data_IF_965124371973
#
_entry.id   IF_965124371973
#
_cell.length_a   1.000
_cell.length_b   1.000
_cell.length_c   1.000
_cell.angle_alpha   90.00
_cell.angle_beta   90.00
_cell.angle_gamma   90.00
#
_symmetry.space_group_name_H-M   'P 1'
#
loop_
_entity.id
_entity.type
_entity.pdbx_description
1 polymer ?
#
# COMPACT_ATOMS: atom_id res chain seq x y z
N UNK A 1 -9.66 -4.71 -14.84
CA UNK A 1 -7.78 -4.66 -13.74
C UNK A 1 -8.01 -3.83 -12.36
N UNK A 2 -7.50 -4.45 -11.80
CA UNK A 2 -6.75 -4.26 -10.10
C UNK A 2 -5.53 -3.75 -9.77
N UNK A 3 -5.21 -2.39 -9.46
CA UNK A 3 -3.89 -2.22 -9.37
C UNK A 3 -3.67 -2.40 -8.05
N UNK A 4 -2.92 -2.63 -7.18
CA UNK A 4 -2.47 -2.67 -6.32
C UNK A 4 -0.40 -2.37 -5.90
N UNK A 5 0.23 -2.10 -5.15
CA UNK A 5 1.50 -2.27 -5.35
C UNK A 5 2.29 -1.79 -3.93
N UNK A 6 3.52 -1.51 -4.17
CA UNK A 6 4.13 -1.42 -2.39
C UNK A 6 5.30 0.16 -2.46
N UNK A 7 5.19 1.01 -1.21
CA UNK A 7 5.57 1.76 -1.07
C UNK A 7 6.75 1.96 -0.25
N UNK A 8 7.53 3.07 -0.37
CA UNK A 8 8.96 2.46 0.13
C UNK A 8 10.07 3.49 -0.21
N UNK A 9 10.82 3.86 0.19
CA UNK A 9 12.64 4.05 -0.76
C UNK A 9 14.04 3.50 0.70
N UNK A 10 15.09 3.20 -0.43
CA UNK A 10 14.75 2.52 -1.76
C UNK A 10 14.32 0.90 -1.93
N UNK A 11 13.17 1.32 -3.17
CA UNK A 11 12.58 -0.11 -3.27
C UNK A 11 12.75 -0.86 -4.50
N UNK A 12 13.91 -0.73 -5.15
CA UNK A 12 14.23 -1.48 -6.15
C UNK A 12 14.54 -3.24 -5.98
N UNK A 13 15.07 -3.06 -4.98
CA UNK A 13 15.52 -4.52 -4.24
C UNK A 13 14.31 -5.46 -3.85
N UNK A 14 12.53 -4.85 -3.93
CA UNK A 14 11.89 -5.36 -3.28
C UNK A 14 10.96 -6.24 -4.28
N UNK A 15 11.15 -7.50 -3.69
CA UNK A 15 10.66 -8.71 -4.40
C UNK A 15 9.20 -8.88 -4.31
N UNK A 16 8.12 -8.16 -3.79
CA UNK A 16 6.97 -8.07 -3.30
C UNK A 16 5.93 -7.92 -5.12
N UNK A 17 6.80 -7.45 -6.19
CA UNK A 17 6.12 -7.23 -7.03
C UNK A 17 6.24 -8.56 -8.04
N UNK A 18 7.22 -9.16 -8.18
CA UNK A 18 7.31 -10.06 -8.67
C UNK A 18 6.39 -11.74 -8.01
N UNK A 19 6.40 -11.79 -6.68
CA UNK A 19 5.38 -12.78 -6.30
C UNK A 19 4.21 -11.91 -6.36
N UNK A 20 3.63 -11.05 -6.07
CA UNK A 20 2.42 -10.83 -6.07
C UNK A 20 1.85 -11.01 -7.62
N UNK A 21 2.61 -10.65 -8.52
CA UNK A 21 1.83 -10.54 -9.95
C UNK A 21 1.99 -12.21 -10.56
N UNK A 22 3.11 -12.97 -9.90
CA UNK A 22 3.15 -13.97 -9.86
C UNK A 22 2.17 -15.46 -9.50
N UNK A 23 1.51 -14.97 -8.53
CA UNK A 23 0.39 -14.98 -7.90
C UNK A 23 -0.93 -14.83 -8.66
N UNK A 24 -1.01 -13.09 -8.79
CA UNK A 24 -2.24 -12.93 -9.70
C UNK A 24 -2.26 -14.05 -11.07
N UNK A 25 -1.07 -14.28 -11.60
CA UNK A 25 -1.27 -14.84 -12.66
C UNK A 25 -2.16 -16.57 -12.60
N UNK A 26 -0.65 -16.73 -11.58
CA UNK A 26 -1.93 -18.09 -10.98
C UNK A 26 -3.23 -18.58 -10.83
N UNK A 27 -3.57 -17.68 -9.76
CA UNK A 27 -4.66 -17.49 -9.20
C UNK A 27 -5.86 -16.74 -10.83
N UNK A 28 -5.58 -16.38 -11.57
CA UNK A 28 -6.71 -16.01 -12.47
C UNK A 28 -6.99 -14.60 -12.22
N UNK A 29 -6.37 -14.20 -11.85
CA UNK A 29 -6.86 -12.82 -11.26
C UNK A 29 -6.25 -11.66 -12.50
N UNK A 30 -7.55 -10.93 -12.62
CA UNK A 30 -7.15 -9.37 -13.28
C UNK A 30 -6.41 -8.30 -13.01
N UNK A 31 -5.87 -8.03 -12.10
CA UNK A 31 -4.87 -7.57 -11.19
C UNK A 31 -3.02 -7.37 -11.41
N UNK A 32 -2.76 -6.31 -11.17
CA UNK A 32 -0.95 -5.78 -11.51
C UNK A 32 -0.78 -5.75 -9.74
N UNK A 33 0.66 -5.85 -9.80
CA UNK A 33 1.16 -5.21 -8.51
C UNK A 33 2.44 -4.51 -9.07
N UNK A 34 2.92 -3.20 -8.84
CA UNK A 34 3.84 -2.09 -8.88
C UNK A 34 4.97 -2.01 -7.82
N UNK A 35 6.11 -1.18 -8.26
CA UNK A 35 6.41 -0.89 -7.49
C UNK A 35 6.33 0.54 -7.50
N UNK A 36 6.20 1.81 -6.30
CA UNK A 36 6.39 2.64 -6.13
C UNK A 36 6.75 3.34 -5.06
N UNK A 37 8.28 3.74 -5.82
CA UNK A 37 9.40 4.50 -5.01
C UNK A 37 8.86 5.74 -4.51
N UNK A 38 8.75 6.15 -3.25
CA UNK A 38 8.33 7.39 -2.53
C UNK A 38 9.63 8.17 -1.47
N UNK A 39 10.33 8.73 -1.62
CA UNK A 39 11.09 9.48 -0.78
C UNK A 39 11.15 9.71 0.58
N UNK A 40 9.69 10.53 -0.01
CA UNK A 40 9.09 11.53 1.47
C UNK A 40 8.04 10.96 1.51
N UNK A 41 6.90 10.63 2.48
CA UNK A 41 5.65 10.04 2.75
C UNK A 41 4.97 11.39 2.32
N UNK A 42 5.14 12.54 2.06
CA UNK A 42 4.22 13.75 1.66
C UNK A 42 3.28 13.48 0.34
N UNK A 43 4.45 12.75 -0.44
CA UNK A 43 4.05 12.68 -2.03
C UNK A 43 2.96 11.59 -1.91
N UNK A 44 2.44 10.68 -0.86
CA UNK A 44 1.43 9.81 -0.80
C UNK A 44 -0.18 10.81 -1.27
N UNK A 45 -0.51 11.48 -0.99
CA UNK A 45 -1.28 12.05 -2.09
C UNK A 45 -1.46 12.04 -3.14
N UNK A 46 -0.53 12.72 -3.49
CA UNK A 46 -0.28 12.69 -5.08
C UNK A 46 -0.48 11.31 -5.91
N UNK A 47 0.62 9.98 -5.13
CA UNK A 47 0.31 9.14 -5.57
C UNK A 47 -0.83 8.32 -6.33
N UNK A 48 -2.03 8.78 -4.63
CA UNK A 48 -2.72 7.83 -4.70
C UNK A 48 -4.08 9.01 -5.82
N UNK A 49 -3.70 10.15 -6.13
CA UNK A 49 -4.19 10.80 -7.06
C UNK A 49 -3.94 10.38 -8.44
N UNK A 50 -2.86 10.15 -9.07
CA UNK A 50 -2.18 9.57 -10.05
C UNK A 50 -2.64 8.04 -10.63
N UNK A 51 -2.72 8.11 -9.33
CA UNK A 51 -3.15 6.35 -9.60
C UNK A 51 -4.75 5.88 -8.84
N UNK A 52 -5.84 6.85 -9.61
CA UNK A 52 -7.41 6.38 -9.17
C UNK A 52 -7.48 4.84 -9.33
N UNK A 53 -7.38 3.82 -9.72
CA UNK A 53 -7.14 2.21 -9.56
C UNK A 53 -6.78 1.47 -8.96
N UNK A 54 -5.81 2.28 -8.33
CA UNK A 54 -4.98 1.60 -6.68
C UNK A 54 -5.83 1.36 -5.94
N UNK A 55 -6.63 0.01 -5.73
CA UNK A 55 -7.41 -1.09 -4.76
C UNK A 55 -6.43 -1.14 -3.46
N UNK A 56 -5.16 -0.92 -3.40
CA UNK A 56 -4.45 -1.03 -1.83
C UNK A 56 -2.91 -1.08 -2.08
N UNK A 57 -2.51 -1.12 -1.20
CA UNK A 57 -0.78 -1.21 -1.01
C UNK A 57 0.08 -1.94 0.37
N UNK A 58 1.01 -2.52 -0.31
CA UNK A 58 2.10 -2.54 0.76
C UNK A 58 2.85 -1.51 1.32
N UNK A 59 3.32 -1.03 2.83
CA UNK A 59 4.14 -0.06 3.05
C UNK A 59 5.46 -0.88 3.38
N UNK A 60 6.84 -0.47 3.06
CA UNK A 60 7.79 -0.65 3.68
C UNK A 60 8.68 0.36 3.96
N UNK A 61 10.09 0.26 4.60
CA UNK A 61 10.99 1.17 5.06
C UNK A 61 11.15 2.59 4.65
N UNK A 62 10.93 3.52 4.85
CA UNK A 62 11.42 3.99 6.10
C UNK A 62 9.71 4.69 6.95
N UNK A 63 8.71 4.07 5.54
CA UNK A 63 7.65 4.52 6.10
C UNK A 63 6.37 3.79 6.53
N UNK A 64 6.52 2.85 7.08
CA UNK A 64 5.96 2.13 8.07
C UNK A 64 5.13 2.87 9.38
N UNK A 65 5.77 3.90 9.80
CA UNK A 65 5.47 4.81 10.53
C UNK A 65 5.01 5.84 10.36
N UNK A 66 5.16 6.73 9.70
CA UNK A 66 5.26 7.57 8.57
C UNK A 66 4.33 7.67 8.16
N UNK A 67 3.49 6.52 7.60
CA UNK A 67 2.28 6.66 6.66
C UNK A 67 0.90 6.90 7.67
N UNK A 68 1.13 6.73 9.30
CA UNK A 68 -0.25 6.64 10.34
C UNK A 68 -0.98 7.95 9.92
N UNK A 69 -0.19 9.28 9.51
CA UNK A 69 -0.81 10.35 10.48
C UNK A 69 -2.25 10.07 8.40
N UNK A 70 -2.26 9.68 7.59
CA UNK A 70 -2.63 9.49 6.17
C UNK A 70 -4.04 8.25 6.30
N UNK A 71 -3.74 7.78 7.23
CA UNK A 71 -4.75 6.26 7.30
C UNK A 71 -5.89 6.98 7.92
N UNK A 72 -7.32 6.62 7.53
CA UNK A 72 -8.57 7.05 8.56
C UNK A 72 -8.43 6.10 9.53
N UNK A 73 -8.63 4.73 9.40
CA UNK A 73 -8.46 3.34 9.57
C UNK A 73 -7.49 3.05 10.40
N UNK A 74 -7.11 2.15 11.60
CA UNK A 74 -5.57 1.38 12.14
C UNK A 74 -6.43 0.08 12.51
N UNK A 75 -6.19 -0.70 12.64
CA UNK A 75 -6.32 -2.34 12.93
C UNK A 75 -5.68 -2.02 14.62
N UNK A 76 -6.36 -2.64 15.37
CA UNK A 76 -6.09 -2.86 16.77
C UNK A 76 -4.90 -3.04 16.96
N UNK A 77 -3.94 -3.96 15.73
CA UNK A 77 -2.74 -4.82 16.11
C UNK A 77 -1.72 -3.68 15.23
N UNK A 78 -2.31 -2.81 14.48
CA UNK A 78 -1.04 -2.11 13.67
C UNK A 78 -0.71 -0.58 14.60
N UNK A 79 -1.85 -0.44 15.48
CA UNK A 79 -2.14 0.41 16.92
C UNK A 79 -1.09 -0.06 17.86
N UNK A 80 -1.56 -1.39 18.14
CA UNK A 80 -0.61 -1.65 19.22
C UNK A 80 0.88 -1.33 18.70
N UNK A 81 1.55 -1.57 17.47
CA UNK A 81 2.63 -2.01 17.07
C UNK A 81 3.71 -0.47 16.62
N UNK A 82 2.44 0.39 16.26
CA UNK A 82 2.74 1.70 16.41
C UNK A 82 3.34 1.76 14.65
N UNK A 83 2.91 0.85 13.61
CA UNK A 83 3.20 0.34 12.37
C UNK A 83 2.23 -0.32 11.16
N UNK A 84 2.45 0.73 10.38
CA UNK A 84 1.39 -0.12 9.29
C UNK A 84 2.31 -0.61 7.95
N UNK A 85 2.02 -1.95 7.49
CA UNK A 85 2.88 -2.24 6.37
C UNK A 85 1.75 -3.13 5.19
N UNK A 86 0.36 -2.54 5.62
CA UNK A 86 -0.97 -3.05 4.11
C UNK A 86 -1.87 -1.89 4.79
N UNK A 87 -1.97 -1.80 3.70
CA UNK A 87 -3.02 -0.36 3.01
C UNK A 87 -4.18 -0.95 2.18
N UNK A 88 -5.30 -0.84 2.95
CA UNK A 88 -6.58 -0.88 1.91
C UNK A 88 -7.18 0.16 1.70
N UNK A 89 -7.17 0.27 0.35
CA UNK A 89 -8.20 1.13 -0.35
C UNK A 89 -9.55 1.61 -0.25
N UNK A 90 -10.30 2.52 -0.14
CA UNK A 90 -12.01 1.87 -0.68
C UNK A 90 -12.68 3.17 -0.82
N UNK A 91 -12.42 3.57 -2.36
CA UNK A 91 -13.47 4.79 -2.56
C UNK A 91 -14.95 4.91 -3.02
N UNK A 92 -15.62 4.98 -1.96
CA UNK A 92 -16.91 5.73 -2.25
C UNK A 92 -17.42 7.05 -2.82
N UNK A 93 -17.96 7.73 -3.85
CA UNK A 93 -18.18 8.42 -4.55
C UNK A 93 -17.60 10.11 -3.54
N UNK A 94 -16.20 9.86 -3.43
CA UNK A 94 -15.62 11.30 -2.56
C UNK A 94 -14.34 10.59 -2.68
N UNK A 95 -13.58 11.16 -1.99
CA UNK A 95 -12.21 11.21 -1.24
C UNK A 95 -11.97 9.88 -0.97
N UNK A 96 -10.43 9.03 -1.39
CA UNK A 96 -10.16 7.85 -0.79
C UNK A 96 -9.82 7.46 0.42
N UNK A 97 -10.60 6.67 1.38
CA UNK A 97 -10.89 6.34 2.43
C UNK A 97 -9.20 4.49 3.15
N UNK A 98 -8.74 4.92 3.59
CA UNK A 98 -7.16 4.44 3.94
C UNK A 98 -7.19 3.03 4.99
N UNK A 99 -7.39 2.32 4.81
CA UNK A 99 -7.40 1.23 6.23
C UNK A 99 -6.17 0.39 6.31
N UNK A 100 -5.30 0.69 7.41
CA UNK A 100 -3.95 0.53 8.14
C UNK A 100 -3.85 -0.97 8.47
N UNK A 101 -3.41 -2.24 8.25
CA UNK A 101 -2.91 -2.91 8.86
C UNK A 101 -1.48 -3.46 9.27
N UNK A 102 -1.16 -4.46 9.79
CA UNK A 102 0.46 -4.82 10.24
C UNK A 102 0.03 -6.68 10.17
N UNK A 103 0.43 -6.85 9.11
CA UNK A 103 0.76 -8.52 8.82
C UNK A 103 2.33 -9.11 9.21
N UNK A 104 3.40 -8.62 9.77
CA UNK A 104 4.55 -8.88 10.08
C UNK A 104 4.79 -9.16 11.68
N UNK A 105 3.89 -9.47 12.39
CA UNK A 105 3.37 -9.86 13.57
C UNK A 105 2.48 -11.20 13.87
#
# INVERSE_FOLDING_TARGET
MRLYGIIGYPIAHSRSPEYFNELFRREGLDARYLPFELEDIHGLPVLLDAHPDLCGFNVTIPHKTRILPYLDNISAEAAAVGAVNCVRIERTAGSPHLYGYNTDV
#
